data_IF_450791595881
#
_entry.id   IF_450791595881
#
_cell.length_a   1.000
_cell.length_b   1.000
_cell.length_c   1.000
_cell.angle_alpha   90.00
_cell.angle_beta   90.00
_cell.angle_gamma   90.00
#
_symmetry.space_group_name_H-M   'P 1'
#
loop_
_entity.id
_entity.type
_entity.pdbx_description
1 polymer ?
#
# COMPACT_ATOMS: atom_id res chain seq x y z
N UNK A 1 -6.35 -13.34 -2.16
CA UNK A 1 -6.46 -14.88 -2.51
C UNK A 1 -4.60 -15.37 -2.65
N UNK A 2 -4.25 -16.91 -1.85
CA UNK A 2 -2.88 -17.25 -1.92
C UNK A 2 -2.91 -18.36 -3.17
N UNK A 3 -2.57 -18.01 -4.13
CA UNK A 3 -2.73 -19.34 -5.02
C UNK A 3 -1.56 -20.34 -4.74
N UNK A 4 -0.79 -20.33 -3.99
CA UNK A 4 -0.02 -21.39 -3.20
C UNK A 4 -0.43 -22.22 -2.14
N UNK A 5 -2.20 -22.00 -2.01
CA UNK A 5 -2.95 -22.99 -1.09
C UNK A 5 -3.92 -23.58 -2.29
N UNK A 6 -3.48 -25.53 -2.53
CA UNK A 6 -3.91 -26.14 -3.01
C UNK A 6 -5.95 -25.83 -3.06
N UNK A 7 -6.61 -25.63 -1.58
CA UNK A 7 -7.72 -25.40 -1.48
C UNK A 7 -8.60 -23.96 -2.08
N UNK A 8 -7.61 -22.87 -2.17
CA UNK A 8 -7.96 -21.54 -3.18
C UNK A 8 -7.80 -21.88 -4.34
N UNK A 9 -6.80 -22.22 -4.91
CA UNK A 9 -6.22 -22.71 -6.20
C UNK A 9 -7.35 -23.38 -7.15
N UNK A 10 -8.07 -24.18 -6.50
CA UNK A 10 -8.98 -25.09 -6.69
C UNK A 10 -10.42 -24.66 -6.66
N UNK A 11 -10.56 -23.13 -6.44
CA UNK A 11 -11.67 -22.70 -5.89
C UNK A 11 -12.05 -21.96 -7.33
N UNK A 12 -13.29 -22.17 -7.45
CA UNK A 12 -14.25 -21.35 -9.06
C UNK A 12 -14.42 -20.09 -8.38
N UNK A 13 -14.66 -19.10 -9.35
CA UNK A 13 -14.98 -17.97 -8.66
C UNK A 13 -16.46 -17.67 -7.87
N UNK A 14 -17.61 -18.59 -7.94
CA UNK A 14 -18.46 -18.79 -6.96
C UNK A 14 -17.59 -19.63 -5.66
N UNK A 15 -16.55 -19.67 -5.39
CA UNK A 15 -16.09 -20.67 -4.35
C UNK A 15 -16.19 -22.15 -3.84
N UNK A 16 -16.79 -22.33 -4.81
CA UNK A 16 -17.02 -24.15 -5.14
C UNK A 16 -15.75 -24.75 -6.23
N UNK A 17 -15.17 -25.86 -5.22
CA UNK A 17 -13.99 -26.60 -6.04
C UNK A 17 -14.31 -27.12 -7.39
N UNK A 18 -13.10 -26.58 -8.32
CA UNK A 18 -13.81 -27.30 -9.66
C UNK A 18 -13.53 -28.79 -10.04
N UNK A 19 -12.66 -29.22 -8.68
CA UNK A 19 -12.49 -30.10 -8.76
C UNK A 19 -10.90 -30.74 -9.32
N UNK A 20 -10.76 -30.26 -10.81
CA UNK A 20 -9.12 -30.42 -11.71
C UNK A 20 -8.49 -28.83 -11.30
N UNK A 21 -8.82 -28.23 -10.99
CA UNK A 21 -8.61 -26.52 -11.05
C UNK A 21 -8.49 -26.09 -12.24
N UNK A 22 -9.25 -27.07 -13.57
CA UNK A 22 -8.85 -26.08 -14.64
C UNK A 22 -10.14 -25.97 -15.12
N UNK A 23 -11.72 -26.20 -14.54
CA UNK A 23 -12.65 -25.92 -14.88
C UNK A 23 -13.37 -24.61 -15.03
N UNK A 24 -13.73 -24.02 -16.55
CA UNK A 24 -14.01 -22.96 -16.31
C UNK A 24 -15.89 -22.69 -16.34
N UNK A 25 -15.86 -21.89 -15.16
CA UNK A 25 -17.78 -21.93 -15.61
C UNK A 25 -18.12 -21.21 -16.88
N UNK A 26 -19.38 -21.60 -17.38
CA UNK A 26 -20.12 -21.47 -18.55
C UNK A 26 -20.16 -20.00 -19.00
N UNK A 27 -19.84 -19.50 -17.94
CA UNK A 27 -20.29 -17.80 -18.33
C UNK A 27 -18.74 -17.10 -17.88
N UNK A 28 -17.35 -18.21 -17.81
CA UNK A 28 -16.49 -17.09 -17.81
C UNK A 28 -15.22 -18.02 -19.19
N UNK A 29 -14.34 -17.01 -19.63
CA UNK A 29 -13.65 -17.38 -20.63
C UNK A 29 -12.23 -17.95 -20.01
N UNK A 30 -12.26 -18.00 -18.84
CA UNK A 30 -10.73 -18.64 -18.55
C UNK A 30 -11.06 -19.44 -17.35
N UNK A 31 -10.23 -20.07 -16.74
CA UNK A 31 -10.80 -20.09 -15.05
C UNK A 31 -10.13 -19.25 -14.28
N UNK A 32 -10.34 -19.26 -13.06
CA UNK A 32 -10.51 -18.10 -12.05
C UNK A 32 -8.46 -17.53 -11.49
N UNK A 33 -7.93 -19.14 -11.97
CA UNK A 33 -6.42 -19.00 -11.21
C UNK A 33 -5.87 -18.57 -12.62
N UNK A 34 -6.15 -18.46 -13.77
CA UNK A 34 -5.59 -17.15 -15.00
C UNK A 34 -5.60 -16.05 -14.64
N UNK A 35 -6.52 -15.63 -13.58
CA UNK A 35 -6.40 -14.09 -13.47
C UNK A 35 -5.45 -14.09 -12.96
N UNK A 36 -5.17 -12.48 -12.77
CA UNK A 36 -3.94 -12.19 -12.39
C UNK A 36 -4.68 -11.46 -10.47
N UNK A 37 -4.27 -11.69 -9.37
CA UNK A 37 -4.69 -11.46 -8.54
C UNK A 37 -3.90 -9.75 -7.84
N UNK A 38 -4.77 -8.93 -8.05
CA UNK A 38 -4.95 -7.38 -8.01
C UNK A 38 -4.29 -7.41 -6.15
N UNK A 39 -4.77 -7.80 -5.46
CA UNK A 39 -3.88 -7.64 -3.80
C UNK A 39 -3.76 -9.24 -3.55
N UNK A 40 -2.45 -8.70 -3.21
CA UNK A 40 -1.36 -10.04 -3.04
C UNK A 40 -1.10 -9.37 -1.41
N UNK A 41 -1.00 -8.62 -0.74
CA UNK A 41 -0.71 -8.19 0.63
C UNK A 41 -0.71 -9.62 1.71
N UNK A 42 -1.51 -10.42 1.34
CA UNK A 42 -1.58 -11.88 2.19
C UNK A 42 0.06 -12.73 1.66
N UNK A 43 -0.07 -12.71 0.86
CA UNK A 43 1.00 -13.69 -0.22
C UNK A 43 2.42 -12.66 0.02
N UNK A 44 2.49 -11.50 0.21
CA UNK A 44 3.73 -10.93 0.04
C UNK A 44 4.04 -11.18 1.70
N UNK A 45 3.09 -10.46 2.76
CA UNK A 45 3.40 -11.27 4.15
C UNK A 45 4.10 -12.26 4.67
N UNK A 46 2.86 -13.26 3.76
CA UNK A 46 3.68 -14.90 4.16
C UNK A 46 4.95 -15.39 3.37
N UNK A 47 5.43 -14.52 2.61
CA UNK A 47 7.25 -14.54 2.14
C UNK A 47 8.02 -13.88 2.58
N UNK A 48 7.75 -12.87 3.78
CA UNK A 48 8.25 -12.13 4.98
C UNK A 48 8.79 -13.07 6.47
N UNK A 49 9.58 -12.09 6.84
CA UNK A 49 10.04 -12.96 8.53
C UNK A 49 8.64 -12.71 8.73
N UNK A 50 7.99 -11.72 9.26
CA UNK A 50 6.72 -11.56 9.65
C UNK A 50 5.67 -12.60 9.71
N UNK A 51 5.45 -13.35 8.45
CA UNK A 51 4.87 -14.50 8.89
C UNK A 51 5.02 -15.47 9.29
N UNK A 52 6.10 -15.46 9.75
CA UNK A 52 7.01 -16.97 10.16
C UNK A 52 7.03 -16.74 11.74
N UNK A 53 7.20 -18.07 12.49
CA UNK A 53 6.98 -17.99 13.92
C UNK A 53 8.57 -17.04 14.66
N UNK A 54 8.34 -16.08 15.20
CA UNK A 54 9.52 -15.89 15.85
C UNK A 54 10.08 -14.52 15.02
N UNK A 55 9.73 -14.08 14.04
CA UNK A 55 10.56 -13.29 12.52
C UNK A 55 9.83 -11.60 13.33
N UNK A 56 8.86 -11.57 13.38
CA UNK A 56 8.57 -10.10 14.06
C UNK A 56 9.30 -9.82 15.52
N UNK A 57 9.83 -10.50 16.18
CA UNK A 57 10.24 -10.18 17.61
C UNK A 57 11.70 -9.91 17.81
N UNK A 58 12.16 -10.06 16.57
CA UNK A 58 13.48 -9.22 16.61
C UNK A 58 13.22 -8.00 15.67
N UNK A 59 12.48 -7.44 15.34
CA UNK A 59 12.43 -6.25 14.69
C UNK A 59 12.42 -5.29 15.53
N UNK A 60 12.98 -4.17 15.56
CA UNK A 60 12.92 -3.18 16.57
C UNK A 60 11.83 -2.21 16.28
N UNK A 61 11.59 -1.56 14.94
CA UNK A 61 10.77 -0.87 14.56
C UNK A 61 9.47 -1.27 15.10
N UNK A 62 9.38 -2.55 15.18
CA UNK A 62 8.11 -3.46 15.03
C UNK A 62 7.43 -3.01 16.67
N UNK A 63 8.65 -3.42 17.52
CA UNK A 63 8.16 -3.27 18.61
C UNK A 63 8.17 -2.02 19.45
N UNK A 64 8.93 -0.83 18.12
CA UNK A 64 8.71 0.57 19.10
C UNK A 64 7.07 1.03 18.93
N UNK A 65 6.21 0.18 17.95
CA UNK A 65 5.17 1.26 17.59
C UNK A 65 4.28 0.10 18.69
N UNK A 66 4.74 -0.12 19.82
CA UNK A 66 3.79 -0.91 21.06
C UNK A 66 3.33 -2.51 21.27
N UNK A 67 3.77 -2.85 20.22
CA UNK A 67 3.53 -4.62 19.99
C UNK A 67 4.89 -5.44 21.39
N UNK A 68 4.10 -5.92 22.20
CA UNK A 68 5.13 -6.34 23.11
C UNK A 68 4.91 -7.92 23.13
N UNK A 69 4.31 -8.73 22.74
CA UNK A 69 3.91 -10.17 22.76
C UNK A 69 3.96 -10.42 21.27
N UNK A 70 5.13 -10.59 20.42
CA UNK A 70 5.33 -11.11 18.99
C UNK A 70 6.12 -12.01 18.87
N UNK A 71 6.53 -12.71 20.32
CA UNK A 71 7.39 -14.28 20.12
C UNK A 71 7.11 -15.17 18.53
N UNK A 72 5.46 -14.81 18.23
CA UNK A 72 5.04 -15.32 16.87
C UNK A 72 4.61 -14.84 15.70
N UNK A 73 4.53 -15.47 15.25
CA UNK A 73 3.99 -14.46 13.94
C UNK A 73 3.12 -13.34 13.92
N UNK A 74 3.74 -12.27 13.33
CA UNK A 74 3.02 -10.72 13.19
C UNK A 74 1.53 -11.08 12.52
N UNK A 75 0.84 -10.27 13.21
CA UNK A 75 -0.65 -10.23 12.71
C UNK A 75 -1.07 -8.84 12.06
N UNK A 76 -1.81 -8.37 10.99
CA UNK A 76 -1.84 -7.47 10.00
C UNK A 76 -2.46 -6.75 11.71
N UNK A 77 -3.39 -6.72 12.52
CA UNK A 77 -3.51 -5.39 13.49
C UNK A 77 -2.59 -5.23 14.09
N UNK A 78 -1.44 -5.90 14.54
CA UNK A 78 -0.61 -5.45 15.55
C UNK A 78 0.19 -4.40 14.58
N UNK A 79 0.09 -3.94 13.45
CA UNK A 79 0.49 -2.81 12.62
C UNK A 79 -0.34 -1.80 12.62
N UNK A 80 -1.42 -2.12 12.29
CA UNK A 80 -2.88 -1.78 12.06
C UNK A 80 -3.76 -1.04 12.51
N UNK A 81 -3.75 -1.87 13.91
CA UNK A 81 -4.74 -1.37 15.03
C UNK A 81 -3.65 -1.15 16.13
N UNK A 82 -2.47 0.00 15.74
CA UNK A 82 -1.96 0.33 17.37
C UNK A 82 -2.75 0.55 18.13
N UNK A 83 -1.79 0.34 19.52
CA UNK A 83 -3.06 0.38 20.76
C UNK A 83 -2.89 2.30 20.85
N UNK A 84 -3.61 2.49 21.52
CA UNK A 84 -3.60 3.88 21.86
C UNK A 84 -4.78 3.57 23.29
N UNK A 85 -4.39 4.86 24.66
CA UNK A 85 -4.78 5.02 25.47
C UNK A 85 -6.17 5.40 25.58
N UNK A 86 -7.00 4.48 26.22
CA UNK A 86 -8.67 4.71 26.10
C UNK A 86 -9.43 3.58 26.67
N UNK A 87 -10.87 3.54 26.63
CA UNK A 87 -11.31 2.51 27.04
C UNK A 87 -11.98 1.73 26.02
N UNK A 88 -12.53 0.26 26.35
CA UNK A 88 -12.57 -0.82 25.55
C UNK A 88 -14.18 -0.13 25.02
N UNK A 89 -14.62 -1.00 24.29
CA UNK A 89 -15.99 -0.81 23.58
C UNK A 89 -16.87 -0.50 24.92
N UNK A 90 -17.75 0.34 24.89
CA UNK A 90 -19.47 0.49 26.14
C UNK A 90 -20.24 -0.31 25.60
N UNK A 91 -20.88 -0.96 25.97
CA UNK A 91 -21.89 -2.31 25.93
C UNK A 91 -22.68 -1.57 26.91
N UNK A 92 -24.22 -0.57 26.60
CA UNK A 92 -25.19 -0.28 27.55
C UNK A 92 -25.30 -1.00 28.67
N UNK A 93 -25.11 -1.09 29.72
CA UNK A 93 -25.21 -1.50 30.90
C UNK A 93 -25.11 -2.96 31.49
N UNK A 94 -23.43 -2.69 30.46
CA UNK A 94 -22.33 -3.68 31.33
C UNK A 94 -21.14 -2.99 31.52
N UNK A 95 -19.99 -2.45 32.46
CA UNK A 95 -18.90 -1.68 32.63
C UNK A 95 -18.07 -2.98 32.19
N UNK A 96 -17.35 -1.90 31.07
CA UNK A 96 -16.55 -2.92 30.09
C UNK A 96 -15.23 -3.04 31.42
N UNK A 97 -14.61 -2.37 32.05
CA UNK A 97 -13.78 -2.54 33.08
C UNK A 97 -14.81 -2.13 34.51
N UNK A 98 -14.40 -2.35 35.69
CA UNK A 98 -15.00 -2.04 36.92
C UNK A 98 -14.78 -0.64 37.15
N UNK A 99 -14.10 -0.03 36.61
CA UNK A 99 -14.05 1.60 36.61
C UNK A 99 -13.92 2.24 35.31
N UNK A 100 -14.19 1.78 34.09
CA UNK A 100 -14.37 2.09 33.08
C UNK A 100 -13.07 2.77 32.26
N UNK A 101 -11.93 2.25 32.98
CA UNK A 101 -10.68 2.84 32.57
C UNK A 101 -10.13 2.10 31.58
N UNK A 102 -8.67 2.31 31.54
CA UNK A 102 -7.96 2.03 30.42
C UNK A 102 -7.28 0.29 30.59
N UNK A 103 -7.73 0.01 29.41
CA UNK A 103 -7.51 -1.85 30.16
C UNK A 103 -6.10 -2.60 29.99
N UNK A 104 -5.31 -1.45 29.33
CA UNK A 104 -3.87 -1.69 29.51
C UNK A 104 -3.60 -0.17 29.50
N UNK A 105 -2.89 -0.04 30.41
CA UNK A 105 -2.63 1.86 30.98
C UNK A 105 -1.25 2.00 30.39
N UNK A 106 -0.52 0.99 30.30
CA UNK A 106 1.09 1.01 29.79
C UNK A 106 1.12 0.59 28.02
N UNK A 107 0.12 -0.25 27.91
CA UNK A 107 0.54 -0.51 25.98
C UNK A 107 -0.73 -0.13 25.32
N UNK A 108 -2.38 0.38 26.16
CA UNK A 108 -3.42 0.80 25.56
C UNK A 108 -4.52 0.08 25.05
N UNK A 109 -5.23 0.23 24.28
CA UNK A 109 -5.92 -0.67 23.30
C UNK A 109 -6.23 -0.33 21.78
N UNK A 110 -6.65 -1.32 21.33
CA UNK A 110 -6.11 -1.83 19.78
C UNK A 110 -7.29 -0.76 19.40
N UNK A 111 -6.62 0.06 18.31
CA UNK A 111 -7.55 1.35 17.95
C UNK A 111 -8.26 0.60 16.68
N UNK A 112 -9.44 0.31 16.23
CA UNK A 112 -10.18 -0.22 15.07
C UNK A 112 -10.22 0.62 14.21
N UNK A 113 -9.27 1.29 13.65
CA UNK A 113 -8.98 2.50 12.10
C UNK A 113 -8.42 1.99 10.89
N UNK A 114 -7.49 0.52 11.76
CA UNK A 114 -6.78 -0.03 10.40
C UNK A 114 -6.57 0.72 9.38
N UNK A 115 -5.56 2.07 10.04
CA UNK A 115 -4.63 2.51 9.39
C UNK A 115 -3.74 2.27 8.82
N UNK A 116 -3.76 1.73 7.25
CA UNK A 116 -2.94 2.04 6.05
C UNK A 116 -1.89 3.35 5.83
N UNK A 117 -1.81 3.51 4.24
CA UNK A 117 -0.98 4.64 3.58
C UNK A 117 -1.85 5.32 2.93
N UNK A 118 -2.97 5.33 3.17
CA UNK A 118 -4.24 6.29 2.45
C UNK A 118 -4.32 6.95 3.03
N UNK A 119 -3.91 8.56 2.98
CA UNK A 119 -3.84 9.57 3.52
C UNK A 119 -4.80 10.65 3.45
N UNK A 120 -5.34 10.12 1.93
CA UNK A 120 -6.00 11.64 0.50
C UNK A 120 -7.45 11.19 0.41
N UNK A 121 -7.77 9.64 0.63
CA UNK A 121 -9.54 9.46 0.88
C UNK A 121 -9.64 10.14 1.87
N UNK A 122 -9.70 10.38 3.16
CA UNK A 122 -10.50 10.71 3.81
C UNK A 122 -10.09 12.72 4.24
N UNK A 123 -8.99 12.73 3.40
CA UNK A 123 -8.98 14.08 3.73
C UNK A 123 -9.89 14.63 2.40
N UNK A 124 -10.83 14.05 1.12
CA UNK A 124 -10.88 14.11 0.14
C UNK A 124 -12.60 14.45 0.70
N UNK A 125 -12.81 13.02 1.53
CA UNK A 125 -14.11 13.18 2.40
C UNK A 125 -14.46 14.46 3.07
N UNK A 126 -13.49 14.77 3.85
CA UNK A 126 -13.72 16.01 4.74
C UNK A 126 -13.71 16.95 4.19
N UNK A 127 -13.27 17.31 2.80
CA UNK A 127 -13.18 18.61 1.79
C UNK A 127 -14.34 19.01 1.23
N UNK A 128 -15.56 17.66 1.29
CA UNK A 128 -16.47 18.25 0.94
C UNK A 128 -18.08 19.04 1.87
N UNK A 129 -17.46 19.21 2.88
CA UNK A 129 -17.95 19.59 4.21
C UNK A 129 -17.98 21.07 4.21
N UNK A 130 -19.34 21.53 3.72
CA UNK A 130 -18.94 23.56 3.04
C UNK A 130 -18.91 24.38 4.42
N UNK A 131 -18.71 23.72 5.72
CA UNK A 131 -18.24 24.27 7.02
C UNK A 131 -17.03 24.11 7.36
N UNK A 132 -16.14 22.81 6.61
CA UNK A 132 -15.24 22.39 7.34
C UNK A 132 -13.81 22.76 6.66
N UNK A 133 -12.91 22.83 7.69
CA UNK A 133 -11.60 23.63 7.66
C UNK A 133 -10.90 23.41 5.82
N UNK A 134 -11.51 22.38 5.27
CA UNK A 134 -10.51 22.10 4.23
C UNK A 134 -11.19 22.09 3.07
N UNK A 135 -12.48 23.25 3.20
CA UNK A 135 -13.80 22.89 2.12
C UNK A 135 -13.02 22.85 0.96
N UNK A 136 -13.50 22.04 -0.31
CA UNK A 136 -13.25 22.25 -1.75
C UNK A 136 -14.49 22.10 -2.60
N UNK A 137 -14.86 22.94 -3.21
CA UNK A 137 -15.97 23.16 -3.93
C UNK A 137 -15.85 21.99 -4.89
N UNK A 138 -15.03 21.77 -5.62
CA UNK A 138 -14.31 20.95 -6.61
C UNK A 138 -15.23 19.23 -6.37
N UNK A 139 -14.05 18.97 -5.07
CA UNK A 139 -14.20 17.58 -4.68
C UNK A 139 -16.12 17.36 -4.32
N UNK A 140 -15.95 18.42 -3.99
CA UNK A 140 -17.57 18.80 -3.58
C UNK A 140 -19.10 18.41 -4.43
N UNK A 141 -18.58 18.76 -5.49
CA UNK A 141 -19.27 18.58 -6.96
C UNK A 141 -18.81 17.82 -7.42
N UNK A 142 -17.67 17.19 -7.54
CA UNK A 142 -17.06 15.89 -8.41
C UNK A 142 -17.66 14.99 -7.33
N UNK A 143 -18.35 14.60 -6.32
CA UNK A 143 -18.94 13.72 -5.38
C UNK A 143 -20.71 13.62 -5.03
N UNK A 144 -20.56 14.51 -5.67
CA UNK A 144 -22.29 15.14 -5.68
C UNK A 144 -22.73 14.74 -7.19
N UNK A 145 -22.70 13.67 -7.59
CA UNK A 145 -23.13 13.12 -8.74
C UNK A 145 -24.49 12.94 -9.08
N UNK A 146 -25.18 12.65 -8.35
CA UNK A 146 -26.36 11.63 -8.35
C UNK A 146 -26.75 10.66 -8.56
N UNK A 147 -27.61 9.74 -7.94
CA UNK A 147 -27.73 8.65 -8.22
C UNK A 147 -27.38 7.73 -8.89
N UNK A 148 -27.28 8.60 -10.45
CA UNK A 148 -26.94 7.09 -11.27
C UNK A 148 -25.19 6.95 -11.35
N UNK A 149 -24.86 7.92 -10.58
CA UNK A 149 -23.18 8.26 -10.03
C UNK A 149 -22.75 7.42 -8.43
N UNK A 150 -21.96 7.23 -8.08
CA UNK A 150 -21.91 7.01 -6.61
C UNK A 150 -21.88 8.52 -6.20
N UNK A 151 -22.86 8.77 -5.45
CA UNK A 151 -23.31 10.17 -4.65
C UNK A 151 -22.59 9.73 -3.05
N UNK A 152 -22.12 10.45 -2.48
CA UNK A 152 -21.00 10.12 -1.56
C UNK A 152 -21.26 11.66 -0.51
N UNK A 153 -23.34 11.55 -0.39
CA UNK A 153 -23.69 12.37 1.02
C UNK A 153 -23.36 11.89 2.26
N UNK A 154 -21.84 12.34 3.02
CA UNK A 154 -21.62 12.47 4.48
C UNK A 154 -22.98 12.48 5.30
N UNK A 155 -23.64 13.42 5.45
CA UNK A 155 -24.56 14.16 5.86
C UNK A 155 -26.04 13.56 5.90
N UNK A 156 -26.19 12.69 5.03
CA UNK A 156 -27.40 12.93 4.26
C UNK A 156 -28.37 11.26 5.69
N UNK A 157 -29.30 12.17 6.24
CA UNK A 157 -30.37 10.70 6.94
C UNK A 157 -29.61 10.84 8.29
N UNK A 158 -28.16 10.57 8.11
CA UNK A 158 -27.59 10.44 9.29
C UNK A 158 -27.48 11.06 10.79
N UNK A 159 -27.53 10.13 11.66
CA UNK A 159 -27.35 10.88 13.11
C UNK A 159 -26.55 9.75 14.26
N UNK A 160 -25.34 9.51 14.30
CA UNK A 160 -24.71 11.31 14.06
C UNK A 160 -24.49 11.30 12.75
N UNK A 161 -24.27 12.70 12.38
CA UNK A 161 -23.65 13.10 11.70
C UNK A 161 -22.07 12.48 10.74
N UNK A 162 -21.35 12.50 9.88
CA UNK A 162 -20.03 12.22 9.30
C UNK A 162 -19.41 13.17 10.43
N UNK A 163 -18.22 12.92 11.05
CA UNK A 163 -17.38 14.07 11.32
C UNK A 163 -16.26 14.02 11.13
N UNK A 164 -16.29 15.61 10.20
CA UNK A 164 -15.04 15.42 9.63
C UNK A 164 -13.48 15.62 10.12
N UNK A 165 -13.10 16.22 11.10
CA UNK A 165 -12.51 16.40 12.10
C UNK A 165 -11.88 14.80 12.20
N UNK A 166 -12.76 13.52 12.49
CA UNK A 166 -12.38 12.06 12.45
C UNK A 166 -11.63 12.03 11.42
N UNK A 167 -12.22 12.55 10.38
CA UNK A 167 -12.17 12.11 8.97
C UNK A 167 -10.55 12.52 9.14
N UNK A 168 -10.49 13.75 8.90
CA UNK A 168 -8.86 14.85 8.95
C UNK A 168 -7.80 13.77 9.89
N UNK A 169 -8.31 13.77 11.37
CA UNK A 169 -7.12 13.08 11.95
C UNK A 169 -6.49 12.01 11.41
N UNK A 170 -7.92 11.07 10.76
CA UNK A 170 -7.50 9.38 10.32
C UNK A 170 -6.50 9.93 9.10
N UNK A 171 -6.53 10.70 8.24
CA UNK A 171 -5.67 11.37 7.38
C UNK A 171 -4.51 11.40 7.84
N UNK A 172 -4.70 11.76 9.27
CA UNK A 172 -3.21 12.62 10.13
C UNK A 172 -2.43 11.03 10.37
N UNK A 173 -3.37 10.12 10.69
CA UNK A 173 -2.57 8.73 11.38
C UNK A 173 -2.33 8.16 10.06
N UNK A 174 -2.57 7.58 8.69
CA UNK A 174 -2.23 7.31 8.04
C UNK A 174 -1.04 8.08 7.23
N UNK A 175 -0.98 9.38 7.48
CA UNK A 175 0.48 10.26 7.27
C UNK A 175 1.62 9.94 8.16
N UNK A 176 1.28 9.60 9.66
CA UNK A 176 2.18 8.93 10.82
C UNK A 176 2.42 7.42 10.23
N UNK A 177 2.01 6.37 9.55
CA UNK A 177 1.69 5.20 9.19
C UNK A 177 3.10 5.26 8.10
N UNK A 178 2.72 6.09 7.32
CA UNK A 178 3.69 6.12 5.94
C UNK A 178 4.98 6.57 6.04
N UNK A 179 5.23 7.33 7.58
CA UNK A 179 6.59 7.88 8.08
C UNK A 179 7.35 6.82 8.26
N UNK A 180 6.43 5.58 9.29
CA UNK A 180 7.16 4.30 9.66
C UNK A 180 7.55 3.42 8.90
N UNK A 181 6.72 3.23 7.68
CA UNK A 181 6.89 2.58 6.90
C UNK A 181 8.58 2.39 5.91
N UNK A 182 9.73 2.95 5.67
CA UNK A 182 10.48 2.88 5.12
C UNK A 182 11.43 3.88 6.09
N UNK A 183 12.75 3.20 6.08
CA UNK A 183 13.58 3.80 6.38
C UNK A 183 14.87 4.23 5.60
N UNK A 184 15.46 5.48 5.63
CA UNK A 184 16.98 5.45 4.64
C UNK A 184 18.05 5.41 5.66
N UNK A 185 19.12 4.41 5.11
CA UNK A 185 19.74 3.67 5.70
C UNK A 185 21.28 4.15 5.22
N UNK A 186 22.51 4.70 5.79
CA UNK A 186 23.92 4.81 4.91
C UNK A 186 23.58 5.42 4.17
N UNK A 187 23.25 6.20 4.38
CA UNK A 187 23.11 7.82 3.37
C UNK A 187 24.76 8.14 3.67
N UNK A 188 25.48 8.21 2.38
CA UNK A 188 26.61 8.64 1.80
C UNK A 188 26.81 9.45 0.70
N UNK A 189 27.51 10.53 0.45
CA UNK A 189 27.94 11.20 -0.80
C UNK A 189 29.60 11.40 -0.61
N UNK A 190 29.77 10.80 -2.27
CA UNK A 190 31.41 10.96 -2.15
C UNK A 190 31.41 10.76 -3.78
N UNK A 191 32.71 11.54 -4.31
CA UNK A 191 33.33 11.58 -5.74
C UNK A 191 31.81 11.83 -6.70
N UNK A 192 30.79 12.69 -6.67
CA UNK A 192 29.90 12.58 -7.57
C UNK A 192 28.79 12.19 -7.07
N UNK A 193 28.67 10.99 -6.21
CA UNK A 193 27.99 9.68 -5.95
C UNK A 193 27.51 10.06 -4.88
N UNK A 194 26.01 9.47 -4.94
CA UNK A 194 25.15 9.47 -3.86
C UNK A 194 24.70 7.94 -3.20
N UNK A 195 25.04 7.26 -2.37
CA UNK A 195 24.44 5.96 -1.68
C UNK A 195 23.54 6.18 -1.07
N UNK A 196 23.04 5.05 -0.79
CA UNK A 196 21.81 4.89 0.35
C UNK A 196 21.40 3.35 0.42
N UNK A 197 20.45 2.90 1.87
CA UNK A 197 19.94 1.65 1.31
C UNK A 197 18.35 2.40 1.77
N UNK A 198 17.57 1.64 1.12
CA UNK A 198 15.82 1.41 1.75
C UNK A 198 15.84 0.53 2.23
N UNK A 199 15.27 0.37 3.56
CA UNK A 199 14.48 -0.91 4.02
C UNK A 199 13.09 -0.44 4.70
N UNK A 200 12.68 -1.13 3.70
CA UNK A 200 11.31 -1.40 4.30
C UNK A 200 10.98 -2.04 5.52
N UNK A 201 10.05 -0.95 6.62
CA UNK A 201 9.53 -2.00 7.86
C UNK A 201 7.78 -2.49 7.68
N UNK A 202 7.60 -2.60 6.71
CA UNK A 202 6.53 -2.95 7.04
C UNK A 202 6.54 -4.55 6.60
N UNK A 203 5.26 -5.58 7.04
CA UNK A 203 5.45 -7.03 6.97
C UNK A 203 4.78 -7.42 5.15
N UNK A 204 4.95 -6.42 4.50
CA UNK A 204 4.60 -6.76 3.30
C UNK A 204 5.15 -6.18 2.44
N UNK A 205 5.40 -5.77 0.74
CA UNK A 205 6.14 -4.89 -0.36
C UNK A 205 5.73 -3.60 0.25
N UNK A 206 5.99 -2.89 -0.60
CA UNK A 206 5.84 -1.32 -0.32
C UNK A 206 6.13 -1.11 -1.81
N UNK A 207 4.98 -0.82 -2.32
CA UNK A 207 3.88 -0.72 -1.32
C UNK A 207 2.72 -1.28 -1.50
N UNK A 208 1.42 -2.01 -1.25
CA UNK A 208 0.52 -2.81 -1.22
C UNK A 208 -0.79 -2.10 -0.98
N UNK A 209 -1.72 -3.28 -0.91
CA UNK A 209 -3.84 -2.57 -1.32
C UNK A 209 -3.13 -1.99 -2.64
N UNK A 210 -3.71 -2.59 -3.42
CA UNK A 210 -4.24 -1.89 -4.86
C UNK A 210 -2.64 -1.64 -5.35
N UNK A 211 -1.72 -1.78 -5.01
CA UNK A 211 -0.33 -1.21 -5.37
C UNK A 211 -0.64 -0.97 -7.21
N UNK A 212 -1.13 -1.44 -8.08
CA UNK A 212 -1.02 -1.19 -9.30
C UNK A 212 -1.57 0.68 -9.56
N UNK A 213 -2.47 1.00 -8.28
CA UNK A 213 -2.77 2.49 -8.79
C UNK A 213 -1.96 3.41 -7.29
N UNK A 214 -0.94 2.76 -7.44
CA UNK A 214 -0.05 3.64 -6.53
C UNK A 214 1.77 3.03 -6.91
N UNK A 215 2.57 4.36 -6.72
CA UNK A 215 3.71 4.86 -6.24
C UNK A 215 4.80 5.57 -5.26
N UNK A 216 5.69 4.57 -5.33
CA UNK A 216 6.59 5.04 -4.55
C UNK A 216 8.15 5.53 -5.22
N UNK A 217 8.44 6.43 -5.04
CA UNK A 217 9.85 6.65 -5.70
C UNK A 217 10.72 7.27 -5.01
N UNK A 218 12.15 7.06 -5.10
CA UNK A 218 13.31 8.22 -4.70
C UNK A 218 13.47 9.53 -5.36
N UNK A 219 13.33 10.46 -4.82
CA UNK A 219 13.69 11.70 -5.24
C UNK A 219 14.82 12.45 -4.28
N UNK A 220 15.45 12.60 -5.50
CA UNK A 220 17.28 13.19 -5.02
C UNK A 220 17.36 14.58 -5.50
N UNK A 221 17.49 15.19 -4.69
CA UNK A 221 17.99 16.96 -5.04
C UNK A 221 19.67 17.02 -4.57
N UNK A 222 19.77 17.90 -5.81
CA UNK A 222 21.16 18.61 -5.32
C UNK A 222 20.72 20.19 -5.22
N UNK A 223 21.06 20.76 -4.38
CA UNK A 223 21.34 22.14 -3.60
C UNK A 223 22.28 22.88 -3.61
N UNK A 224 22.25 24.41 -4.43
CA UNK A 224 23.78 24.91 -4.31
C UNK A 224 23.70 25.95 -2.48
N UNK A 225 24.44 26.67 -2.52
CA UNK A 225 24.43 26.91 -1.18
C UNK A 225 23.12 27.90 -0.62
N UNK A 226 22.61 28.44 -1.65
CA UNK A 226 21.63 29.11 -1.75
C UNK A 226 20.40 28.35 -1.37
N UNK A 227 20.00 27.00 -1.24
CA UNK A 227 19.26 26.40 -1.29
C UNK A 227 18.58 25.90 -2.37
N UNK A 228 18.97 26.80 -4.34
CA UNK A 228 18.39 26.06 -5.28
C UNK A 228 19.15 25.14 -5.88
N UNK A 229 17.54 24.37 -5.89
CA UNK A 229 17.90 23.03 -6.79
C UNK A 229 18.55 23.51 -8.27
N UNK A 230 19.96 22.69 -8.43
CA UNK A 230 20.74 22.70 -8.96
C UNK A 230 20.74 20.98 -10.17
N UNK A 231 20.19 19.93 -9.50
CA UNK A 231 20.07 19.39 -10.44
C UNK A 231 19.09 18.31 -9.02
N UNK A 232 18.06 16.98 -10.37
CA UNK A 232 16.94 16.22 -9.75
C UNK A 232 17.07 15.22 -10.29
N UNK A 233 17.17 14.28 -9.85
CA UNK A 233 15.97 12.54 -9.94
C UNK A 233 15.08 12.31 -9.61
N UNK A 234 14.29 12.00 -10.32
CA UNK A 234 12.73 11.65 -10.46
C UNK A 234 12.16 13.25 -9.49
N UNK A 235 11.86 14.00 -10.43
CA UNK A 235 10.92 15.59 -10.19
C UNK A 235 9.46 14.80 -10.26
N UNK A 236 9.28 15.46 -8.94
CA UNK A 236 7.11 15.31 -8.96
C UNK A 236 6.84 17.00 -9.23
N UNK A 237 6.09 17.00 -9.99
CA UNK A 237 4.60 18.01 -10.46
C UNK A 237 3.95 17.90 -9.31
N UNK A 238 3.90 19.41 -8.36
CA UNK A 238 2.87 18.89 -7.90
C UNK A 238 1.46 19.40 -8.12
N UNK A 239 1.61 20.37 -9.38
CA UNK A 239 0.58 21.43 -9.83
C UNK A 239 -0.33 20.01 -10.55
N UNK A 240 0.55 19.27 -11.09
CA UNK A 240 -0.43 17.82 -11.55
C UNK A 240 -0.23 16.45 -11.15
N UNK A 241 0.46 16.32 -10.05
CA UNK A 241 0.46 15.36 -9.01
C UNK A 241 0.57 14.21 -9.55
N UNK A 242 2.01 14.32 -10.50
CA UNK A 242 2.90 13.04 -10.86
C UNK A 242 4.42 13.16 -11.05
N UNK A 243 5.11 12.07 -11.61
CA UNK A 243 6.46 12.52 -11.81
C UNK A 243 6.65 13.00 -13.25
N UNK A 244 7.58 13.74 -13.26
CA UNK A 244 8.04 14.07 -14.98
C UNK A 244 8.51 13.05 -15.46
N UNK A 245 8.49 12.97 -16.52
CA UNK A 245 9.28 11.88 -17.68
C UNK A 245 8.90 10.48 -17.22
N UNK A 246 7.87 10.42 -17.00
CA UNK A 246 7.16 9.06 -16.81
C UNK A 246 7.35 8.08 -18.37
N UNK A 247 7.33 7.38 -19.01
CA UNK A 247 7.30 6.58 -20.18
C UNK A 247 5.94 6.37 -19.81
N UNK A 248 5.51 6.43 -20.79
CA UNK A 248 3.97 5.95 -21.80
C UNK A 248 2.99 7.04 -21.14
N UNK A 249 3.42 7.96 -20.28
CA UNK A 249 2.45 9.19 -19.50
C UNK A 249 1.92 9.80 -20.95
N UNK A 250 0.82 10.20 -21.11
CA UNK A 250 0.33 11.37 -21.51
C UNK A 250 0.24 12.93 -20.97
N UNK A 251 0.24 12.90 -19.79
CA UNK A 251 0.15 13.62 -18.47
C UNK A 251 1.22 14.01 -18.15
N UNK A 252 2.35 13.33 -18.22
CA UNK A 252 3.37 13.35 -17.46
C UNK A 252 4.41 14.75 -18.01
N UNK A 253 4.47 15.45 -17.38
CA UNK A 253 5.36 16.51 -17.77
C UNK A 253 6.99 15.98 -18.62
N UNK A 254 7.40 17.22 -19.39
CA UNK A 254 8.95 16.93 -19.95
C UNK A 254 9.78 17.29 -18.84
N UNK A 255 11.18 16.72 -18.49
CA UNK A 255 11.61 16.66 -18.01
C UNK A 255 12.78 17.88 -18.39
N UNK A 256 13.13 18.68 -17.64
CA UNK A 256 13.85 19.80 -17.91
C UNK A 256 15.47 19.52 -17.86
N UNK A 257 16.46 20.63 -17.74
CA UNK A 257 17.59 19.99 -18.20
C UNK A 257 18.31 19.54 -17.17
N UNK A 258 18.32 19.63 -16.28
CA UNK A 258 18.89 19.15 -14.74
C UNK A 258 18.20 18.32 -14.24
N UNK A 259 16.67 17.55 -15.09
CA UNK A 259 16.30 16.65 -14.21
C UNK A 259 16.71 15.49 -14.87
N UNK A 260 16.73 14.29 -14.27
CA UNK A 260 16.53 12.95 -14.37
C UNK A 260 15.45 12.28 -14.39
N UNK A 261 14.75 10.85 -14.76
CA UNK A 261 14.27 10.07 -14.47
C UNK A 261 14.78 8.45 -14.38
N UNK A 262 14.75 7.58 -13.33
CA UNK A 262 15.80 6.85 -13.21
C UNK A 262 14.78 5.46 -12.36
N UNK A 263 14.41 4.84 -13.62
CA UNK A 263 12.82 3.87 -13.15
C UNK A 263 13.33 2.73 -12.60
N UNK A 264 14.60 2.67 -12.20
CA UNK A 264 14.89 1.60 -10.85
C UNK A 264 14.74 2.09 -9.47
N UNK A 265 14.28 3.44 -9.18
CA UNK A 265 14.01 4.74 -8.38
C UNK A 265 12.57 5.10 -7.97
N UNK A 266 11.94 4.01 -8.63
CA UNK A 266 10.25 3.92 -9.24
C UNK A 266 9.59 2.44 -8.92
N UNK A 267 9.37 2.65 -7.34
CA UNK A 267 8.55 1.36 -7.32
C UNK A 267 7.20 0.80 -7.24
N UNK A 268 6.76 0.30 -8.18
CA UNK A 268 5.56 0.35 -8.82
C UNK A 268 4.99 -1.52 -9.24
N UNK A 269 3.44 -1.48 -9.52
CA UNK A 269 3.31 -2.43 -10.48
C UNK A 269 2.79 -2.26 -11.65
N UNK A 270 2.85 -2.98 -12.91
CA UNK A 270 2.70 -2.87 -13.91
C UNK A 270 2.32 -4.39 -14.24
N UNK A 271 1.06 -4.24 -14.36
CA UNK A 271 -0.26 -5.45 -14.85
C UNK A 271 0.46 -5.66 -16.67
N UNK A 272 0.74 -7.39 -16.93
CA UNK A 272 0.55 -7.76 -18.16
C UNK A 272 -0.84 -8.83 -18.52
N UNK A 273 -1.27 -8.37 -19.70
CA UNK A 273 -2.36 -9.32 -20.42
C UNK A 273 -2.65 -10.30 -21.31
N UNK A 274 -2.22 -11.51 -20.71
CA UNK A 274 -1.80 -12.35 -22.24
C UNK A 274 -3.32 -12.84 -22.96
N UNK A 275 -4.42 -12.37 -22.09
CA UNK A 275 -5.41 -12.27 -23.03
C UNK A 275 -6.05 -10.77 -24.44
N UNK A 276 -5.36 -10.11 -23.88
CA UNK A 276 -5.33 -8.86 -24.38
C UNK A 276 -4.13 -8.92 -25.49
N UNK A 277 -2.78 -9.56 -24.74
CA UNK A 277 -1.43 -9.82 -25.90
C UNK A 277 -1.22 -8.33 -25.25
N UNK A 278 -1.07 -7.41 -24.46
CA UNK A 278 -0.18 -6.10 -24.07
C UNK A 278 0.62 -6.66 -23.02
N UNK A 279 2.09 -6.26 -23.05
CA UNK A 279 2.97 -6.42 -22.43
C UNK A 279 2.54 -6.02 -20.89
N UNK A 280 2.17 -4.62 -21.13
CA UNK A 280 1.97 -3.64 -19.95
C UNK A 280 0.05 -3.12 -19.83
N UNK A 281 -0.45 -3.44 -18.62
CA UNK A 281 -1.66 -2.95 -19.34
C UNK A 281 -2.53 -2.33 -17.81
N UNK A 282 -3.35 -1.74 -18.22
CA UNK A 282 -4.01 -0.89 -16.96
C UNK A 282 -5.55 -1.71 -16.89
N UNK A 283 -5.79 -3.08 -17.71
CA UNK A 283 -7.40 -3.52 -17.58
C UNK A 283 -7.34 -4.50 -16.62
N UNK A 284 -7.23 -4.09 -15.61
CA UNK A 284 -7.06 -4.83 -14.09
C UNK A 284 -7.47 -6.25 -14.31
N UNK A 285 -9.01 -6.15 -15.01
CA UNK A 285 -10.25 -7.07 -14.96
C UNK A 285 -9.15 -8.02 -15.85
N UNK A 286 -8.74 -8.17 -16.78
CA UNK A 286 -8.04 -8.79 -17.93
C UNK A 286 -6.68 -8.73 -17.77
N UNK A 287 -6.30 -8.59 -16.55
CA UNK A 287 -4.98 -8.81 -16.50
C UNK A 287 -4.66 -10.55 -16.27
N UNK A 288 -3.45 -10.84 -16.16
CA UNK A 288 -3.07 -12.24 -16.47
C UNK A 288 -1.64 -12.32 -15.48
N UNK A 289 -1.40 -11.56 -15.76
CA UNK A 289 0.47 -11.76 -15.28
C UNK A 289 0.97 -9.82 -14.50
N UNK A 290 2.43 -9.81 -14.42
CA UNK A 290 3.08 -8.69 -14.23
C UNK A 290 4.09 -8.12 -15.29
N UNK A 291 4.01 -6.60 -15.54
CA UNK A 291 5.27 -6.62 -16.69
C UNK A 291 6.34 -5.83 -15.25
N UNK A 292 5.95 -5.23 -14.49
CA UNK A 292 6.80 -4.48 -13.64
C UNK A 292 6.43 -4.72 -11.94
N UNK A 293 7.13 -5.33 -11.54
CA UNK A 293 6.80 -5.52 -9.72
C UNK A 293 7.98 -5.33 -9.35
N UNK A 294 8.93 -3.91 -8.90
CA UNK A 294 10.06 -3.88 -8.20
C UNK A 294 9.96 -3.32 -7.06
N UNK A 295 8.56 -3.37 -6.43
CA UNK A 295 8.14 -3.18 -5.40
C UNK A 295 9.33 -3.64 -4.27
N UNK A 296 9.97 -2.53 -2.94
CA UNK A 296 10.80 -3.14 -1.86
C UNK A 296 10.17 -4.22 -1.26
N UNK A 297 10.96 -5.16 -0.86
CA UNK A 297 10.10 -6.45 -0.11
C UNK A 297 10.64 -6.12 1.06
N UNK A 298 9.82 -6.79 2.15
CA UNK A 298 9.69 -6.73 3.22
C UNK A 298 11.03 -7.69 3.82
N UNK A 299 11.86 -7.19 5.23
CA UNK A 299 12.69 -8.28 5.81
C UNK A 299 12.12 -9.71 5.84
N UNK A 300 13.05 -10.32 5.62
CA UNK A 300 13.43 -11.66 5.09
C UNK A 300 12.33 -12.15 3.80
N UNK A 301 12.29 -11.53 3.01
CA UNK A 301 11.47 -11.98 2.17
C UNK A 301 12.19 -13.06 1.42
N UNK A 302 11.24 -13.89 1.02
CA UNK A 302 11.66 -15.34 0.89
C UNK A 302 11.21 -15.51 -0.39
N UNK A 303 12.38 -15.58 -1.60
CA UNK A 303 12.02 -15.91 -3.41
C UNK A 303 11.14 -17.61 -3.24
N UNK A 304 11.72 -18.78 -2.41
CA UNK A 304 11.37 -19.51 -2.68
C UNK A 304 9.60 -20.10 -2.35
N UNK A 305 9.21 -18.95 -1.53
CA UNK A 305 7.61 -18.70 -0.66
C UNK A 305 7.00 -17.67 -2.00
N UNK A 306 7.88 -16.48 -2.47
CA UNK A 306 7.22 -16.05 -2.89
C UNK A 306 6.99 -16.00 -4.39
N UNK A 307 7.51 -17.15 -4.99
CA UNK A 307 7.70 -17.29 -6.16
C UNK A 307 6.04 -18.34 -6.63
N UNK A 308 6.15 -19.35 -5.99
CA UNK A 308 4.43 -19.87 -6.07
C UNK A 308 3.60 -18.96 -5.57
N UNK A 309 3.94 -17.43 -5.05
CA UNK A 309 2.29 -17.03 -4.75
C UNK A 309 2.31 -15.88 -5.65
N UNK A 310 3.17 -16.03 -6.72
CA UNK A 310 3.20 -14.89 -7.57
C UNK A 310 3.52 -13.46 -7.17
N UNK A 311 4.17 -13.19 -6.19
CA UNK A 311 4.84 -12.64 -5.69
C UNK A 311 6.33 -11.65 -6.03
N UNK A 312 6.81 -12.40 -6.33
CA UNK A 312 8.62 -12.25 -6.76
C UNK A 312 8.60 -11.00 -7.73
N UNK A 313 9.61 -10.79 -7.41
CA UNK A 313 10.12 -9.34 -8.36
C UNK A 313 10.23 -9.70 -10.14
N UNK A 314 9.39 -9.05 -10.87
CA UNK A 314 9.54 -8.67 -12.30
C UNK A 314 10.24 -7.38 -12.66
N UNK A 315 10.64 -7.49 -14.07
CA UNK A 315 11.02 -6.36 -14.60
C UNK A 315 11.02 -7.05 -15.99
N UNK A 316 9.92 -6.12 -16.64
CA UNK A 316 9.91 -5.64 -18.02
C UNK A 316 9.40 -7.10 -18.64
N UNK A 317 8.90 -8.09 -17.77
CA UNK A 317 7.84 -8.97 -18.03
C UNK A 317 8.79 -10.13 -17.79
N UNK A 318 9.87 -10.17 -16.98
CA UNK A 318 10.70 -11.19 -16.84
C UNK A 318 11.00 -11.38 -15.30
N UNK A 319 10.43 -12.68 -14.47
CA UNK A 319 10.79 -13.04 -13.55
C UNK A 319 12.63 -12.58 -13.32
N UNK A 320 12.67 -11.65 -12.26
CA UNK A 320 13.95 -10.87 -12.00
C UNK A 320 14.39 -11.40 -10.07
N UNK A 321 14.32 -12.65 -10.00
CA UNK A 321 14.66 -13.18 -8.72
C UNK A 321 15.87 -12.10 -7.97
N UNK A 322 17.00 -11.90 -8.65
CA UNK A 322 17.55 -10.80 -8.48
C UNK A 322 17.82 -9.69 -8.03
N UNK A 323 16.71 -9.11 -8.46
CA UNK A 323 16.55 -7.58 -8.55
C UNK A 323 16.89 -7.22 -7.54
N UNK A 324 16.55 -7.34 -6.31
CA UNK A 324 16.79 -6.87 -4.98
C UNK A 324 18.55 -7.15 -4.38
N UNK A 325 18.97 -8.17 -5.07
CA UNK A 325 20.28 -8.41 -4.65
C UNK A 325 21.64 -7.43 -5.58
N UNK A 326 21.46 -7.49 -6.86
CA UNK A 326 21.64 -6.48 -7.36
C UNK A 326 21.13 -4.84 -7.27
N UNK A 327 20.84 -4.25 -6.52
CA UNK A 327 20.61 -3.15 -5.39
C UNK A 327 20.95 -2.87 -4.22
N UNK A 328 21.39 -4.42 -3.54
CA UNK A 328 22.20 -3.72 -2.53
C UNK A 328 23.24 -3.04 -2.45
#
# INVERSE_FOLDING_TARGET
>A
HDVSNPALANLDFMGTPPGDGTTVLPTEANPAYSYFHVERTWSEFMSSAYGQQGGAATNPEFQAQGATDIAWAAKCQDCHMRDVVGVACNKNGVPIRPDESTEHPDSGQPLHDLTGGNAWISHILASTDPNGPVYDPVNAQLLDQGPAVLTLDLNAGQTPKANGAALLAGSDRAKQQLRLAATIQNLAYSGGNVTFQLQNNSAHKLISGFPEGRRMFGNIQAKDAAGKIIYEVNPYDDTIGTLKGLPHSHSSPALGANEDYVDELVYEVHPSSSLTGEAETFHFVLATGRYKDNRIPPKGFDLARATPRISEPVWHGTSDPGYFSTQE
#
